data_IF_245090398551
#
_entry.id   IF_245090398551
#
_cell.length_a   1.000
_cell.length_b   1.000
_cell.length_c   1.000
_cell.angle_alpha   90.00
_cell.angle_beta   90.00
_cell.angle_gamma   90.00
#
_symmetry.space_group_name_H-M   'P 1'
#
loop_
_entity.id
_entity.type
_entity.pdbx_description
1 polymer ?
#
# COMPACT_ATOMS: atom_id res chain seq x y z
N UNK A 1 7.44 7.24 -2.39
CA UNK A 1 6.88 5.87 -2.31
C UNK A 1 6.01 5.19 -0.64
N UNK A 2 5.04 4.52 -0.69
CA UNK A 2 4.60 4.14 0.24
C UNK A 2 5.04 2.68 0.31
N UNK A 3 5.47 2.35 1.46
CA UNK A 3 6.16 0.87 2.09
C UNK A 3 5.34 0.26 2.86
N UNK A 4 4.91 -0.56 2.66
CA UNK A 4 3.98 -1.76 3.69
C UNK A 4 4.85 -2.90 4.25
N UNK A 5 6.23 -2.84 4.34
CA UNK A 5 7.11 -3.78 4.87
C UNK A 5 7.45 -3.52 5.84
N UNK A 6 7.75 -4.38 6.75
CA UNK A 6 8.78 -3.90 7.84
C UNK A 6 10.32 -3.85 7.63
N UNK A 7 10.52 -3.80 6.25
CA UNK A 7 12.19 -3.86 6.20
C UNK A 7 11.90 -2.54 4.50
N UNK A 8 13.60 -2.20 4.98
CA UNK A 8 13.79 -0.86 3.98
C UNK A 8 14.57 -1.77 2.50
N UNK A 9 14.37 -3.10 2.29
CA UNK A 9 14.48 -3.96 1.24
C UNK A 9 14.41 -3.02 -0.41
N UNK A 10 13.24 -2.00 -0.15
CA UNK A 10 13.01 -1.15 -1.47
C UNK A 10 13.45 -0.11 -1.06
N UNK A 11 14.28 0.34 -0.56
CA UNK A 11 14.98 1.73 -0.24
C UNK A 11 16.65 1.23 -0.92
N UNK A 12 16.80 0.08 -0.66
CA UNK A 12 18.39 -0.56 -1.25
C UNK A 12 17.91 -0.62 -2.79
N UNK A 13 16.78 -0.95 -3.42
CA UNK A 13 17.07 -0.79 -4.75
C UNK A 13 16.77 0.48 -4.92
N UNK A 14 16.23 1.48 -4.75
CA UNK A 14 15.88 2.78 -4.92
C UNK A 14 17.78 3.29 -5.19
N UNK A 15 18.68 3.31 -3.92
CA UNK A 15 19.55 3.51 -3.77
C UNK A 15 20.96 3.01 -4.89
N UNK A 16 19.98 1.61 -5.32
CA UNK A 16 21.43 1.16 -6.29
C UNK A 16 20.76 1.38 -7.72
N UNK A 17 19.84 1.20 -7.85
CA UNK A 17 19.26 1.21 -9.44
C UNK A 17 19.15 2.95 -9.45
N UNK A 18 19.09 4.18 -8.83
CA UNK A 18 19.01 5.13 -9.26
C UNK A 18 20.35 6.26 -8.36
N UNK A 19 21.31 6.06 -8.44
CA UNK A 19 22.32 6.77 -7.28
C UNK A 19 21.86 8.26 -7.27
N UNK A 20 21.65 8.81 -8.67
CA UNK A 20 21.07 10.14 -8.12
C UNK A 20 20.01 10.17 -7.95
N UNK A 21 18.95 9.43 -7.39
CA UNK A 21 17.93 9.67 -6.18
C UNK A 21 18.29 9.32 -4.51
N UNK A 22 19.53 9.11 -4.53
CA UNK A 22 20.45 8.85 -3.06
C UNK A 22 20.77 10.43 -2.41
N UNK A 23 19.64 11.33 -1.86
CA UNK A 23 19.74 12.93 -1.96
C UNK A 23 18.89 13.51 -3.27
N UNK A 24 17.70 13.04 -3.66
CA UNK A 24 17.13 13.59 -4.35
C UNK A 24 15.64 14.33 -3.57
N UNK A 25 15.28 15.22 -3.06
CA UNK A 25 14.50 16.05 -2.13
C UNK A 25 12.67 15.25 -2.69
N UNK A 26 13.22 14.92 -4.10
CA UNK A 26 11.95 14.80 -5.09
C UNK A 26 11.37 13.21 -4.45
N UNK A 27 12.02 12.33 -4.14
CA UNK A 27 12.02 11.03 -3.67
C UNK A 27 11.76 10.60 -1.93
N UNK A 28 10.87 10.85 -1.61
CA UNK A 28 10.33 10.12 -0.16
C UNK A 28 10.23 8.47 0.00
N UNK A 29 10.30 8.27 0.83
CA UNK A 29 10.23 6.89 1.10
C UNK A 29 9.30 6.97 2.61
N UNK A 30 8.39 6.78 2.56
CA UNK A 30 7.10 6.52 4.15
C UNK A 30 7.21 4.91 4.14
N UNK A 31 7.67 4.43 5.53
CA UNK A 31 7.67 3.50 5.88
C UNK A 31 6.16 3.00 6.68
N UNK A 32 5.49 3.04 6.95
CA UNK A 32 4.27 3.11 7.51
C UNK A 32 3.64 2.29 8.52
N UNK A 33 3.81 1.28 8.09
CA UNK A 33 4.40 0.14 9.54
C UNK A 33 5.45 -0.11 10.43
N UNK A 34 6.29 0.91 10.50
CA UNK A 34 7.61 0.87 10.99
C UNK A 34 8.65 0.37 10.61
N UNK A 35 9.93 0.43 11.39
CA UNK A 35 11.38 0.09 10.54
C UNK A 35 11.73 -0.88 11.63
N UNK A 36 12.34 -1.86 10.83
CA UNK A 36 13.42 -2.34 11.93
C UNK A 36 14.34 -1.78 12.29
N UNK A 37 14.86 -2.00 13.93
CA UNK A 37 15.76 -0.99 14.28
C UNK A 37 15.88 -0.15 14.18
N UNK A 38 14.85 0.93 14.30
CA UNK A 38 14.55 2.33 14.25
C UNK A 38 13.57 2.69 15.54
N UNK A 39 14.36 3.07 16.50
CA UNK A 39 12.99 3.55 17.58
C UNK A 39 12.26 5.16 17.60
N UNK A 40 12.56 5.76 16.78
CA UNK A 40 11.33 6.81 16.07
C UNK A 40 10.42 6.41 15.21
N UNK A 41 10.67 4.95 14.71
CA UNK A 41 9.49 4.50 13.93
C UNK A 41 9.46 2.98 13.78
N UNK A 42 9.23 3.02 15.31
CA UNK A 42 9.05 1.75 15.59
C UNK A 42 7.69 0.57 15.09
N UNK A 43 7.77 -0.75 14.67
CA UNK A 43 6.82 -1.75 13.57
C UNK A 43 5.76 -1.93 14.76
N UNK A 44 4.85 -1.41 13.60
CA UNK A 44 3.31 -1.67 14.13
C UNK A 44 2.63 -2.37 13.50
N UNK A 45 2.70 -4.08 14.58
CA UNK A 45 1.80 -4.80 14.60
C UNK A 45 0.09 -4.55 14.78
N UNK A 46 -0.71 -5.71 14.22
CA UNK A 46 -2.14 -5.30 14.24
C UNK A 46 -2.92 -5.68 12.72
N UNK A 47 -4.79 -5.22 12.69
CA UNK A 47 -5.03 -5.50 12.14
C UNK A 47 -5.58 -4.24 11.46
N UNK A 48 -6.12 -3.89 10.25
CA UNK A 48 -5.86 -2.53 9.22
C UNK A 48 -6.95 -2.27 8.88
N UNK A 49 -8.33 -3.12 8.70
CA UNK A 49 -9.22 -3.03 8.18
C UNK A 49 -10.65 -2.80 9.19
N UNK A 50 -10.79 -0.99 9.34
CA UNK A 50 -11.54 -0.64 10.40
C UNK A 50 -13.03 -0.20 9.84
N UNK A 51 -13.13 -0.87 7.89
CA UNK A 51 -14.22 -0.87 7.21
C UNK A 51 -14.94 -2.15 7.41
N UNK A 52 -14.48 -2.94 7.82
CA UNK A 52 -14.96 -4.30 8.31
C UNK A 52 -15.99 -4.46 9.67
N UNK A 53 -17.19 -4.90 9.19
CA UNK A 53 -18.54 -4.88 10.19
C UNK A 53 -18.08 -5.81 11.58
N UNK A 54 -17.31 -6.27 11.62
CA UNK A 54 -16.59 -6.85 13.16
C UNK A 54 -16.11 -5.41 13.76
N UNK A 55 -15.30 -4.44 13.15
CA UNK A 55 -14.38 -3.67 13.58
C UNK A 55 -15.49 -2.49 14.50
N UNK A 56 -17.00 -2.59 13.88
CA UNK A 56 -18.17 -1.76 14.48
C UNK A 56 -18.27 -2.63 15.53
N UNK A 57 -18.12 -3.66 15.65
CA UNK A 57 -18.89 -4.80 16.82
C UNK A 57 -17.75 -4.42 17.54
N UNK A 58 -16.29 -4.71 17.71
CA UNK A 58 -15.27 -4.30 18.76
C UNK A 58 -15.60 -3.08 19.36
N UNK A 59 -15.96 -2.07 18.33
CA UNK A 59 -16.02 -0.30 18.65
C UNK A 59 -17.03 -0.44 20.16
N UNK A 60 -17.92 -1.06 19.68
CA UNK A 60 -19.32 -0.93 20.45
C UNK A 60 -19.16 -1.28 21.47
N UNK A 61 -18.32 -2.19 22.22
CA UNK A 61 -18.02 -2.96 23.26
C UNK A 61 -17.34 -1.97 24.32
N UNK A 62 -17.18 -0.47 24.10
CA UNK A 62 -16.78 0.83 24.68
C UNK A 62 -15.04 0.23 25.78
N UNK A 63 -14.39 -0.72 25.55
CA UNK A 63 -13.57 -1.19 25.92
C UNK A 63 -11.99 -1.73 25.26
N UNK A 64 -11.23 -0.64 25.68
CA UNK A 64 -10.09 -0.30 24.43
C UNK A 64 -8.82 -1.59 24.20
N UNK A 65 -9.34 -2.75 25.17
CA UNK A 65 -8.81 -3.60 24.59
C UNK A 65 -8.67 -4.49 23.26
N UNK A 66 -10.48 -3.88 23.03
CA UNK A 66 -10.74 -4.89 21.81
C UNK A 66 -9.98 -4.21 20.44
N UNK A 67 -9.61 -2.75 20.77
CA UNK A 67 -8.36 -1.79 19.78
C UNK A 67 -7.61 -2.29 20.25
N UNK A 68 -6.62 -2.76 21.20
CA UNK A 68 -5.16 -2.28 21.29
C UNK A 68 -4.17 -2.75 19.81
N UNK A 69 -4.76 -3.65 19.28
CA UNK A 69 -4.45 -4.36 17.67
C UNK A 69 -4.83 -3.48 16.99
N UNK A 70 -5.28 -2.42 16.64
CA UNK A 70 -5.82 -1.87 15.41
C UNK A 70 -4.42 -1.37 15.27
N UNK A 71 -4.08 -1.20 14.11
CA UNK A 71 -2.79 -0.43 13.31
C UNK A 71 -3.02 1.87 13.27
N UNK A 72 -4.15 1.47 13.15
CA UNK A 72 -4.69 3.00 13.12
C UNK A 72 -4.13 3.66 14.36
N UNK A 73 -4.35 3.06 15.32
CA UNK A 73 -3.61 3.86 16.65
C UNK A 73 -2.03 3.97 16.27
N UNK A 74 -1.35 2.70 15.83
CA UNK A 74 -0.22 2.84 15.86
C UNK A 74 0.55 3.93 14.92
N UNK A 75 -0.68 4.06 14.04
CA UNK A 75 0.12 5.10 12.52
C UNK A 75 -0.13 6.58 13.20
N UNK A 76 -0.90 6.60 14.36
CA UNK A 76 -0.51 7.80 15.31
C UNK A 76 0.84 8.27 16.53
N UNK A 77 1.73 7.60 16.13
CA UNK A 77 3.09 7.38 16.79
C UNK A 77 4.69 8.19 16.02
N UNK A 78 4.00 8.13 14.68
CA UNK A 78 5.03 9.23 13.59
C UNK A 78 4.06 9.85 12.92
N UNK A 79 5.14 10.69 12.25
CA UNK A 79 4.33 11.17 11.65
C UNK A 79 3.89 10.86 9.60
N UNK A 80 4.68 9.56 9.96
CA UNK A 80 4.21 8.83 8.51
C UNK A 80 2.59 8.91 7.97
N UNK A 81 1.65 8.91 8.54
CA UNK A 81 0.09 9.41 8.00
C UNK A 81 0.19 10.37 7.31
N UNK A 82 1.05 11.56 8.23
CA UNK A 82 0.59 12.84 8.02
C UNK A 82 1.15 13.53 6.47
N UNK A 83 2.63 12.92 6.44
CA UNK A 83 3.46 12.77 5.51
C UNK A 83 2.26 12.58 3.92
N UNK A 84 1.91 11.01 4.28
CA UNK A 84 1.53 10.27 2.85
C UNK A 84 0.15 11.63 2.93
N UNK A 85 -0.70 12.11 3.66
CA UNK A 85 -1.89 13.19 3.46
C UNK A 85 -1.61 13.75 3.23
N UNK A 86 -0.26 14.72 3.26
CA UNK A 86 0.12 15.87 2.38
C UNK A 86 0.43 15.47 0.96
N UNK A 87 1.18 14.57 0.53
CA UNK A 87 1.37 14.20 -0.33
C UNK A 87 0.42 13.94 -1.40
N UNK A 88 -0.76 13.09 -0.95
CA UNK A 88 -2.07 12.99 -1.76
C UNK A 88 -2.40 14.42 -1.58
N UNK A 89 -2.71 15.56 -1.19
CA UNK A 89 -2.84 16.30 -1.47
C UNK A 89 -2.62 17.73 -2.11
N UNK A 90 -1.03 17.56 -2.63
CA UNK A 90 -0.41 18.06 -3.31
C UNK A 90 -0.56 18.61 -4.50
N UNK A 91 -0.87 17.57 -4.91
CA UNK A 91 -1.30 17.64 -7.03
C UNK A 91 -1.97 16.13 -7.18
N UNK A 92 -2.67 16.01 -8.33
CA UNK A 92 -2.45 14.91 -9.26
C UNK A 92 -1.66 14.25 -9.07
N UNK A 93 -1.72 12.42 -8.93
CA UNK A 93 -1.23 11.47 -9.00
C UNK A 93 -1.20 10.07 -9.45
N UNK A 94 -0.58 9.54 -9.94
CA UNK A 94 -0.89 8.07 -10.56
C UNK A 94 -0.33 7.03 -9.42
N UNK A 95 -0.95 6.20 -8.81
CA UNK A 95 -0.88 5.01 -8.26
C UNK A 95 -0.20 3.82 -9.07
N UNK A 96 1.10 3.43 -8.96
CA UNK A 96 2.42 2.20 -9.26
C UNK A 96 1.74 0.70 -8.12
N UNK A 97 1.13 -0.01 -8.54
CA UNK A 97 0.98 -1.39 -7.56
C UNK A 97 2.20 -2.58 -7.92
N UNK A 98 3.02 -2.11 -7.16
CA UNK A 98 4.17 -3.62 -6.88
C UNK A 98 3.89 -4.32 -5.58
N UNK A 99 3.71 -6.06 -5.98
CA UNK A 99 3.77 -6.79 -4.71
C UNK A 99 2.07 -7.63 -4.41
N UNK A 100 2.45 -8.47 -3.50
CA UNK A 100 1.15 -9.49 -3.55
C UNK A 100 0.75 -9.13 -2.29
N UNK A 101 1.21 -8.22 -1.55
CA UNK A 101 0.01 -8.16 -0.09
C UNK A 101 -1.31 -7.15 -0.21
N UNK A 102 -1.48 -6.35 -1.42
CA UNK A 102 -2.30 -5.72 -1.51
C UNK A 102 -3.93 -6.13 -1.40
N UNK A 103 -4.01 -7.63 -0.71
CA UNK A 103 -5.60 -8.47 -0.44
C UNK A 103 -5.83 -8.23 1.02
N UNK A 104 -5.20 -8.01 2.00
CA UNK A 104 -5.40 -7.56 3.75
C UNK A 104 -4.89 -6.55 4.17
N UNK A 105 -3.69 -5.77 3.16
CA UNK A 105 -3.07 -4.45 4.17
C UNK A 105 -4.22 -3.28 3.66
N UNK A 106 -3.96 -1.96 5.39
CA UNK A 106 -4.35 -1.30 5.70
C UNK A 106 -5.67 -0.99 5.03
N UNK A 107 -6.78 -1.36 4.38
CA UNK A 107 -7.86 -1.25 3.98
C UNK A 107 -8.75 0.26 3.88
N UNK A 108 -8.55 0.86 4.79
CA UNK A 108 -9.23 2.07 5.17
C UNK A 108 -7.46 3.36 4.03
N UNK A 109 -6.73 2.90 4.73
CA UNK A 109 -5.26 3.71 4.12
C UNK A 109 -5.79 3.67 1.94
N UNK A 110 -5.68 2.54 1.62
CA UNK A 110 -5.37 2.16 0.21
C UNK A 110 -6.74 3.04 -0.43
N UNK A 111 -8.08 2.64 0.73
CA UNK A 111 -9.06 3.03 -0.23
C UNK A 111 -9.11 4.55 -0.22
N UNK A 112 -8.75 5.49 1.18
CA UNK A 112 -7.93 6.50 0.82
C UNK A 112 -7.07 7.48 -0.19
N UNK A 113 -6.18 6.18 -0.53
CA UNK A 113 -5.45 6.50 -1.69
C UNK A 113 -6.27 6.43 -2.87
N UNK A 114 -6.46 5.46 -3.02
CA UNK A 114 -7.46 4.94 -4.74
C UNK A 114 -8.46 5.93 -4.68
N UNK A 115 -9.53 6.26 -3.80
CA UNK A 115 -10.40 7.38 -3.78
C UNK A 115 -10.14 8.59 -3.77
N UNK A 116 -9.14 8.81 -3.02
CA UNK A 116 -8.71 10.39 -3.44
C UNK A 116 -9.22 10.93 -4.68
N UNK A 117 -9.85 12.64 -4.35
CA UNK A 117 -10.10 13.23 -5.92
C UNK A 117 -8.70 13.71 -6.67
N UNK A 118 -7.73 13.82 -6.18
CA UNK A 118 -6.28 13.76 -7.19
C UNK A 118 -5.59 12.70 -7.41
N UNK A 119 -5.88 11.21 -7.48
CA UNK A 119 -5.95 10.21 -7.95
C UNK A 119 -6.55 10.16 -9.31
N UNK A 120 -5.82 10.14 -10.49
CA UNK A 120 -6.27 9.74 -11.57
C UNK A 120 -6.11 8.50 -12.83
N UNK A 121 -5.27 8.23 -12.03
CA UNK A 121 -4.69 6.24 -12.97
C UNK A 121 -3.90 5.37 -11.51
N UNK A 122 -4.66 3.85 -11.51
CA UNK A 122 -3.99 2.74 -10.70
C UNK A 122 -3.46 1.79 -12.20
N UNK A 123 -1.99 2.04 -11.30
CA UNK A 123 -1.28 0.82 -12.50
C UNK A 123 -0.80 -0.44 -11.61
N UNK A 124 -1.35 -1.48 -12.41
CA UNK A 124 -0.97 -2.57 -11.45
C UNK A 124 0.32 -3.43 -12.18
N UNK A 125 1.33 -3.81 -11.59
CA UNK A 125 2.33 -4.57 -12.09
C UNK A 125 2.20 -6.03 -11.60
N UNK A 126 2.15 -6.71 -12.72
CA UNK A 126 1.98 -8.41 -12.84
C UNK A 126 3.14 -9.46 -12.54
N UNK A 127 3.20 -10.70 -11.73
CA UNK A 127 4.38 -11.83 -12.03
C UNK A 127 3.85 -12.55 -12.68
N UNK A 128 4.41 -13.80 -12.69
CA UNK A 128 3.80 -15.30 -13.76
C UNK A 128 3.60 -15.97 -11.83
N UNK A 129 2.41 -16.25 -11.83
CA UNK A 129 2.23 -17.61 -11.05
C UNK A 129 3.06 -18.78 -10.18
N UNK A 130 4.23 -19.23 -10.92
CA UNK A 130 5.17 -20.19 -10.99
C UNK A 130 5.76 -21.15 -12.28
N UNK A 131 4.80 -21.21 -13.06
CA UNK A 131 4.97 -22.16 -14.08
C UNK A 131 5.20 -20.62 -15.85
N UNK A 132 6.28 -21.31 -16.39
CA UNK A 132 5.90 -20.62 -18.03
C UNK A 132 4.93 -20.36 -18.37
N UNK A 133 4.10 -21.65 -18.24
CA UNK A 133 2.77 -21.80 -18.97
C UNK A 133 2.02 -20.85 -18.33
N UNK A 134 1.95 -20.53 -16.97
CA UNK A 134 0.36 -19.95 -16.26
C UNK A 134 0.19 -19.05 -16.33
N UNK A 135 -0.90 -18.10 -15.97
CA UNK A 135 -1.62 -17.08 -16.43
C UNK A 135 -0.57 -16.18 -15.25
N UNK A 136 -0.57 -14.55 -15.36
CA UNK A 136 0.11 -13.71 -14.65
C UNK A 136 -1.03 -13.80 -13.31
N UNK A 137 -0.64 -13.60 -12.32
CA UNK A 137 -1.33 -13.09 -10.87
C UNK A 137 -2.09 -11.32 -11.19
N UNK A 138 -2.29 -11.17 -12.00
CA UNK A 138 -2.98 -10.11 -12.29
C UNK A 138 -4.11 -9.89 -12.31
N UNK A 139 -5.05 -10.96 -12.39
CA UNK A 139 -6.50 -10.89 -11.91
C UNK A 139 -6.59 -11.19 -10.49
N UNK A 140 -5.48 -11.74 -9.86
CA UNK A 140 -5.59 -12.06 -8.55
C UNK A 140 -5.48 -10.48 -8.23
N UNK A 141 -4.39 -9.83 -8.12
CA UNK A 141 -4.27 -8.35 -7.42
C UNK A 141 -5.28 -7.54 -7.95
N UNK A 142 -6.24 -7.53 -9.46
CA UNK A 142 -7.29 -6.70 -9.28
C UNK A 142 -8.53 -7.09 -8.55
N UNK A 143 -8.18 -8.38 -8.28
CA UNK A 143 -9.11 -8.84 -7.37
C UNK A 143 -9.38 -8.60 -5.68
N UNK A 144 -7.65 -7.95 -5.58
CA UNK A 144 -7.23 -7.41 -3.99
C UNK A 144 -7.60 -6.30 -3.88
N UNK A 145 -7.25 -5.25 -5.14
CA UNK A 145 -7.46 -3.87 -4.98
C UNK A 145 -8.91 -3.62 -5.30
N UNK A 146 -10.00 -4.66 -5.40
CA UNK A 146 -11.35 -4.35 -5.67
C UNK A 146 -11.99 -3.91 -4.19
N UNK A 147 -11.47 -4.56 -3.34
CA UNK A 147 -11.97 -4.57 -2.17
C UNK A 147 -11.85 -3.49 -1.71
N UNK A 148 -10.63 -2.59 -1.62
CA UNK A 148 -10.36 -1.13 -1.50
C UNK A 148 -11.42 -0.07 -2.19
N UNK A 149 -12.31 -0.43 -3.07
CA UNK A 149 -13.31 0.59 -3.50
C UNK A 149 -14.69 0.39 -2.91
N UNK A 150 -14.97 1.42 -2.15
CA UNK A 150 -16.45 2.04 -1.96
C UNK A 150 -16.87 2.02 -3.39
N UNK A 151 -16.74 2.93 -4.30
CA UNK A 151 -17.41 3.22 -5.31
C UNK A 151 -16.92 2.75 -7.26
N UNK A 152 -17.22 1.31 -7.33
CA UNK A 152 -16.70 0.59 -8.31
C UNK A 152 -16.78 0.74 -9.68
N UNK A 153 -17.59 2.49 -9.72
CA UNK A 153 -17.51 2.92 -11.26
C UNK A 153 -15.68 3.80 -11.08
N UNK A 154 -15.14 4.00 -9.63
CA UNK A 154 -13.85 4.76 -9.62
C UNK A 154 -12.64 3.73 -10.06
N UNK A 155 -13.14 2.76 -9.55
CA UNK A 155 -11.92 1.41 -10.07
C UNK A 155 -12.08 1.57 -11.35
N UNK A 156 -13.25 0.88 -12.24
CA UNK A 156 -13.72 1.11 -13.43
C UNK A 156 -12.73 2.38 -14.64
N UNK A 157 -12.78 3.44 -13.55
CA UNK A 157 -12.33 4.45 -14.43
C UNK A 157 -10.80 4.30 -14.43
N UNK A 158 -10.30 4.12 -13.12
CA UNK A 158 -8.79 4.72 -13.16
C UNK A 158 -8.16 3.17 -13.19
N UNK A 159 -8.35 2.19 -12.85
CA UNK A 159 -7.73 0.90 -13.44
C UNK A 159 -7.13 0.74 -14.58
N UNK A 160 -5.91 0.99 -15.19
CA UNK A 160 -5.49 0.99 -16.44
C UNK A 160 -5.69 -0.02 -17.31
N UNK A 161 -6.20 -0.34 -18.18
CA UNK A 161 -6.04 -2.24 -19.03
C UNK A 161 -4.80 -2.68 -18.66
N UNK A 162 -4.41 -4.26 -18.77
CA UNK A 162 -3.89 -5.11 -18.63
C UNK A 162 -2.72 -4.67 -19.70
N UNK A 163 -1.36 -4.87 -19.61
CA UNK A 163 -0.56 -4.60 -20.14
C UNK A 163 0.30 -5.54 -20.23
N UNK A 164 1.04 -6.94 -21.49
CA UNK A 164 2.05 -7.63 -21.08
C UNK A 164 3.67 -7.16 -20.92
N UNK A 165 3.64 -5.92 -20.65
CA UNK A 165 5.20 -5.02 -20.22
C UNK A 165 4.92 -4.59 -19.10
N UNK A 166 4.14 -4.32 -18.12
CA UNK A 166 3.84 -4.22 -16.94
C UNK A 166 3.83 -5.25 -16.25
N UNK A 167 4.96 -6.01 -16.57
CA UNK A 167 5.42 -7.34 -16.06
C UNK A 167 7.01 -7.35 -14.91
N UNK A 168 6.34 -7.72 -13.51
CA UNK A 168 7.59 -7.21 -12.50
C UNK A 168 8.33 -9.07 -12.81
N UNK A 169 9.89 -8.50 -13.22
CA UNK A 169 10.79 -9.94 -13.32
C UNK A 169 11.24 -10.02 -11.79
N UNK A 170 10.83 -11.65 -11.25
CA UNK A 170 11.44 -12.37 -10.29
C UNK A 170 12.52 -13.25 -10.95
N UNK A 171 13.40 -12.88 -9.69
CA UNK A 171 14.72 -13.66 -9.56
C UNK A 171 14.21 -15.27 -9.33
N UNK A 172 14.32 -15.90 -10.50
CA UNK A 172 13.96 -17.75 -10.20
C UNK A 172 15.49 -18.23 -9.45
N UNK A 173 15.07 -18.48 -7.47
CA UNK A 173 15.51 -18.59 -7.13
C UNK A 173 15.72 -20.24 -7.17
#
# INVERSE_FOLDING_TARGET
MLNFNYTYTPDLYIRDLVPQFENNPLVDSIHIHGELYKDENPLIFGFGDEMDDHYKILEKKNDNRFLDNMKSFGYFRTDNLRKLSRFLMEGEYQVQIMGHSCGLSDRVMLNGIFEHDNCRSIKIFHRRKGSPFEETNYKELTQNISRHFNKKQRMRDWVVPYRPDDFLPQVVS
#
